data_IF_683947253884
#
_entry.id   IF_683947253884
#
_cell.length_a   1.000
_cell.length_b   1.000
_cell.length_c   1.000
_cell.angle_alpha   90.00
_cell.angle_beta   90.00
_cell.angle_gamma   90.00
#
_symmetry.space_group_name_H-M   'P 1'
#
loop_
_entity.id
_entity.type
_entity.pdbx_description
1 polymer ?
#
# COMPACT_ATOMS: atom_id res chain seq x y z
N UNK A 1 -8.09 -5.73 -3.99
CA UNK A 1 -7.10 -6.09 -3.83
C UNK A 1 -6.19 -5.82 -2.33
N UNK A 2 -6.59 -4.31 -2.09
CA UNK A 2 -5.91 -4.22 -0.80
C UNK A 2 -6.88 -4.52 0.24
N UNK A 3 -8.08 -5.24 -0.07
CA UNK A 3 -8.96 -5.99 1.26
C UNK A 3 -8.08 -6.80 1.97
N UNK A 4 -7.45 -7.26 1.16
CA UNK A 4 -6.69 -8.90 1.28
C UNK A 4 -4.98 -8.02 1.85
N UNK A 5 -4.51 -6.89 1.82
CA UNK A 5 -3.71 -6.59 1.63
C UNK A 5 -2.95 -6.64 4.01
N UNK A 6 -2.49 -7.10 4.66
CA UNK A 6 -1.56 -6.84 5.98
C UNK A 6 -1.93 -5.55 6.13
N UNK A 7 -2.01 -4.86 6.96
CA UNK A 7 -1.86 -3.17 7.86
C UNK A 7 -0.50 -3.02 7.65
N UNK A 8 -0.27 -3.56 7.85
CA UNK A 8 2.16 -3.48 7.44
C UNK A 8 2.44 -2.85 6.36
N UNK A 9 1.82 -3.79 5.25
CA UNK A 9 1.60 -3.73 3.90
C UNK A 9 1.37 -1.69 3.37
N UNK A 10 0.15 -2.18 4.20
CA UNK A 10 -0.74 -0.42 3.61
C UNK A 10 0.09 0.43 4.02
N UNK A 11 0.58 0.33 5.37
CA UNK A 11 1.34 1.26 6.15
C UNK A 11 2.77 1.63 5.24
N UNK A 12 3.30 0.93 4.12
CA UNK A 12 4.74 0.63 3.70
C UNK A 12 4.66 1.43 2.08
N UNK A 13 3.14 1.15 1.78
CA UNK A 13 2.70 1.98 0.79
C UNK A 13 2.83 3.84 0.80
N UNK A 14 2.13 3.82 1.93
CA UNK A 14 1.89 5.17 3.03
C UNK A 14 3.53 6.01 2.73
N UNK A 15 4.50 5.10 3.28
CA UNK A 15 5.71 5.59 3.77
C UNK A 15 6.28 6.10 2.58
N UNK A 16 6.30 4.97 1.07
CA UNK A 16 7.24 5.33 -0.27
C UNK A 16 6.24 5.91 -0.92
N UNK A 17 5.21 6.58 -0.58
CA UNK A 17 4.18 7.48 -0.97
C UNK A 17 4.81 9.01 -0.90
N UNK A 18 4.82 9.60 -1.93
CA UNK A 18 5.06 11.16 -1.61
C UNK A 18 3.60 12.04 -1.56
N UNK A 19 3.57 13.19 -0.60
CA UNK A 19 2.25 13.68 -0.38
C UNK A 19 1.57 14.07 -1.69
N UNK A 20 2.65 14.00 -3.10
CA UNK A 20 2.00 14.58 -4.21
C UNK A 20 0.96 13.02 -4.93
N UNK A 21 1.59 12.01 -4.86
CA UNK A 21 1.21 10.39 -4.96
C UNK A 21 -0.34 10.30 -4.29
N UNK A 22 -0.21 10.88 -2.88
CA UNK A 22 -1.39 10.76 -2.12
C UNK A 22 -2.42 11.40 -2.53
N UNK A 23 -2.42 12.70 -3.29
CA UNK A 23 -3.07 13.70 -3.65
C UNK A 23 -3.92 13.35 -4.66
N UNK A 24 -2.58 13.16 -5.26
CA UNK A 24 -3.26 11.73 -6.53
C UNK A 24 -4.43 10.84 -6.48
N UNK A 25 -3.79 9.83 -5.29
CA UNK A 25 -5.25 9.00 -4.91
C UNK A 25 -6.12 9.34 -4.29
N UNK A 26 -6.33 10.95 -4.12
CA UNK A 26 -7.41 11.31 -3.74
C UNK A 26 -7.78 11.87 -2.59
N UNK A 27 -6.75 12.40 -1.42
CA UNK A 27 -6.21 12.75 -0.60
C UNK A 27 -6.18 14.58 -0.40
N UNK A 28 -6.46 15.32 0.38
CA UNK A 28 -6.48 16.71 0.33
C UNK A 28 -5.08 16.45 1.27
N UNK A 29 -4.29 17.83 1.01
CA UNK A 29 -2.67 18.58 1.84
C UNK A 29 -3.07 18.15 3.13
N UNK A 30 -3.75 18.48 3.24
CA UNK A 30 -4.24 17.83 5.30
C UNK A 30 -3.92 16.53 5.57
N UNK A 31 -5.27 15.63 4.67
CA UNK A 31 -5.43 14.70 4.25
C UNK A 31 -4.11 13.52 4.21
N UNK A 32 -3.25 14.12 3.22
CA UNK A 32 -2.26 13.33 2.88
C UNK A 32 -1.18 13.16 3.85
N UNK A 33 -0.86 14.44 4.82
CA UNK A 33 -0.11 14.52 5.93
C UNK A 33 -0.56 13.46 7.05
N UNK A 34 -1.86 13.87 7.30
CA UNK A 34 -2.42 12.76 8.53
C UNK A 34 -2.26 11.62 7.72
N UNK A 35 -2.53 11.57 6.63
CA UNK A 35 -2.09 9.42 6.45
C UNK A 35 -1.02 9.04 6.55
N UNK A 36 0.27 9.49 6.12
CA UNK A 36 1.75 9.55 6.64
C UNK A 36 1.19 9.45 8.62
N UNK A 37 1.17 10.32 8.95
CA UNK A 37 1.40 9.94 9.95
C UNK A 37 0.67 8.68 10.99
N UNK A 38 -0.70 8.54 10.78
CA UNK A 38 -1.45 7.74 11.08
C UNK A 38 -1.18 6.13 10.67
N UNK A 39 -0.56 6.55 9.29
CA UNK A 39 -0.29 4.61 8.39
C UNK A 39 -1.56 4.36 8.78
N UNK A 40 -2.83 4.84 8.16
CA UNK A 40 -3.79 4.11 8.20
C UNK A 40 -4.68 4.77 6.60
N UNK A 41 -4.89 3.73 5.86
CA UNK A 41 -5.42 3.89 4.73
C UNK A 41 -6.38 3.04 4.84
N UNK A 42 -8.12 3.39 3.66
CA UNK A 42 -8.95 2.38 4.18
C UNK A 42 -8.77 1.48 2.37
N UNK A 43 -9.39 0.54 1.98
CA UNK A 43 -9.44 -0.44 0.83
C UNK A 43 -8.99 0.48 -0.53
N UNK A 44 -10.29 1.28 -0.61
CA UNK A 44 -10.18 2.08 -1.88
C UNK A 44 -9.56 2.84 -2.24
N UNK A 45 -8.66 3.82 -1.26
CA UNK A 45 -7.69 4.59 -1.25
C UNK A 45 -6.49 3.83 -1.67
N UNK A 46 -6.29 2.71 -0.95
CA UNK A 46 -5.25 1.97 -1.22
C UNK A 46 -4.77 1.54 -2.79
N UNK A 47 -5.94 0.89 -2.76
CA UNK A 47 -5.88 0.60 -4.85
C UNK A 47 -5.86 1.67 -5.23
N UNK A 48 -6.23 2.74 -5.25
CA UNK A 48 -6.11 3.90 -6.05
C UNK A 48 -4.62 4.55 -5.82
N UNK A 49 -4.01 4.32 -4.09
CA UNK A 49 -2.75 5.07 -4.53
C UNK A 49 -1.54 3.28 -5.03
N UNK A 50 -1.95 2.65 -5.32
CA UNK A 50 -1.13 1.30 -5.91
C UNK A 50 -1.22 1.81 -7.32
N UNK A 51 -2.14 2.02 -8.04
CA UNK A 51 -2.50 2.44 -9.30
C UNK A 51 -1.84 3.71 -9.76
N UNK A 52 -1.54 5.03 -8.82
CA UNK A 52 -0.83 6.30 -8.95
C UNK A 52 0.75 5.86 -8.42
N UNK A 53 1.15 4.44 -7.66
CA UNK A 53 2.42 4.16 -7.40
C UNK A 53 2.80 3.43 -8.68
N UNK A 54 2.01 2.64 -9.26
CA UNK A 54 2.55 1.95 -10.65
C UNK A 54 3.87 1.08 -9.80
N UNK A 55 4.49 0.66 -11.06
CA UNK A 55 5.98 0.46 -10.16
C UNK A 55 6.40 0.45 -9.20
N UNK A 56 6.12 1.76 -8.48
CA UNK A 56 7.30 1.94 -7.13
C UNK A 56 6.44 1.13 -5.99
N UNK A 57 5.11 0.58 -5.88
CA UNK A 57 4.57 0.09 -5.32
C UNK A 57 4.58 -1.54 -5.59
N UNK A 58 5.18 -2.07 -6.58
CA UNK A 58 5.73 -3.26 -6.56
C UNK A 58 6.62 -4.35 -6.13
N UNK A 59 7.93 -3.67 -5.21
CA UNK A 59 8.70 -4.45 -4.39
C UNK A 59 7.84 -4.42 -3.14
N UNK A 60 6.87 -3.40 -2.58
CA UNK A 60 5.91 -3.60 -1.48
C UNK A 60 4.86 -5.01 -1.64
N UNK A 61 4.30 -4.82 -2.75
CA UNK A 61 3.44 -5.88 -3.15
C UNK A 61 3.72 -6.98 -3.42
N UNK A 62 5.37 -7.09 -3.67
CA UNK A 62 5.69 -8.91 -3.85
C UNK A 62 5.87 -9.43 -2.74
N UNK A 63 6.34 -8.33 -1.52
CA UNK A 63 6.91 -8.68 -0.01
C UNK A 63 5.65 -9.24 0.76
N UNK A 64 4.65 -8.28 -0.39
CA UNK A 64 3.07 -9.02 0.83
C UNK A 64 2.66 -10.07 0.36
N UNK A 65 3.17 -10.64 -0.74
CA UNK A 65 2.47 -11.69 -1.45
C UNK A 65 3.02 -12.81 -1.32
N UNK A 66 4.95 -12.40 -1.09
CA UNK A 66 5.65 -13.76 -0.67
C UNK A 66 5.00 -14.09 0.84
N UNK A 67 4.74 -13.08 1.72
CA UNK A 67 4.62 -13.25 3.45
C UNK A 67 2.91 -14.05 3.30
N UNK A 68 1.55 -13.49 2.10
CA UNK A 68 0.75 -13.82 2.15
C UNK A 68 0.85 -15.39 1.96
N UNK A 69 1.94 -15.58 0.80
CA UNK A 69 2.24 -17.09 0.08
C UNK A 69 2.65 -17.92 1.23
N UNK A 70 3.58 -17.61 2.35
CA UNK A 70 3.76 -18.58 3.31
C UNK A 70 2.81 -18.50 4.57
N UNK A 71 1.90 -17.80 4.90
CA UNK A 71 0.61 -17.84 5.70
C UNK A 71 -0.08 -18.76 5.06
N UNK A 72 -0.47 -18.64 3.91
CA UNK A 72 -1.61 -19.84 3.14
C UNK A 72 -1.09 -21.09 3.06
N UNK A 73 0.30 -21.53 3.29
CA UNK A 73 1.23 -22.62 3.33
C UNK A 73 1.57 -23.31 2.04
N UNK A 74 1.41 -22.11 1.11
CA UNK A 74 2.08 -22.19 -0.50
C UNK A 74 3.39 -21.71 -0.49
N UNK A 75 4.25 -22.86 -0.93
CA UNK A 75 5.54 -22.42 -0.65
C UNK A 75 5.63 -21.89 -2.58
N UNK A 76 6.05 -20.81 -2.51
CA UNK A 76 6.27 -20.55 -3.69
C UNK A 76 8.35 -20.62 -3.99
N UNK A 77 8.51 -21.22 -4.78
CA UNK A 77 9.89 -21.03 -5.37
C UNK A 77 9.80 -20.29 -6.43
N UNK A 78 10.61 -19.26 -5.75
CA UNK A 78 11.28 -18.07 -6.83
C UNK A 78 12.01 -18.68 -8.26
#
# INVERSE_FOLDING_TARGET
MCEFLPPEFKKSLIVIATIDDLMKAGYTKSGAYKAKERGVISDERCEKLVEVLGYKARPVLVDALKIFAIEAGCYVSC
#
